data_IF_945015315420
#
_entry.id   IF_945015315420
#
_cell.length_a   1.000
_cell.length_b   1.000
_cell.length_c   1.000
_cell.angle_alpha   90.00
_cell.angle_beta   90.00
_cell.angle_gamma   90.00
#
_symmetry.space_group_name_H-M   'P 1'
#
loop_
_entity.id
_entity.type
_entity.pdbx_description
1 polymer ?
#
# COMPACT_ATOMS: atom_id res chain seq x y z
N UNK A 1 -10.82 1.64 -6.99
CA UNK A 1 -9.62 1.90 -6.17
C UNK A 1 -8.97 3.11 -6.58
N UNK A 2 -8.14 3.53 -5.55
CA UNK A 2 -7.52 4.58 -5.53
C UNK A 2 -6.15 4.28 -5.41
N UNK A 3 -4.65 4.93 -6.10
CA UNK A 3 -3.63 4.33 -5.83
C UNK A 3 -2.85 5.34 -4.94
N UNK A 4 -2.02 5.98 -4.29
CA UNK A 4 -1.47 7.19 -4.10
C UNK A 4 -0.41 6.32 -3.57
N UNK A 5 0.98 7.43 -4.65
CA UNK A 5 2.51 6.63 -4.71
C UNK A 5 3.19 7.77 -4.15
N UNK A 6 3.90 7.58 -3.31
CA UNK A 6 4.69 8.83 -2.50
C UNK A 6 5.94 8.69 -3.13
N UNK A 7 6.57 9.04 -3.79
CA UNK A 7 8.59 8.90 -4.50
C UNK A 7 9.26 9.53 -3.55
N UNK A 8 10.44 9.39 -3.25
CA UNK A 8 11.65 10.15 -2.76
C UNK A 8 12.71 9.42 -2.34
N UNK A 9 13.36 10.39 -2.21
CA UNK A 9 14.62 9.56 -0.84
C UNK A 9 14.72 9.31 0.20
N UNK A 10 15.28 7.96 0.52
CA UNK A 10 15.32 7.37 1.75
C UNK A 10 15.84 8.20 3.23
N UNK A 11 15.06 7.74 4.49
CA UNK A 11 15.19 8.58 5.38
C UNK A 11 14.78 10.04 5.12
N UNK A 12 13.90 10.29 4.48
CA UNK A 12 12.60 11.72 4.21
C UNK A 12 11.68 11.68 5.03
N UNK A 13 11.53 10.44 5.96
CA UNK A 13 10.40 10.85 7.18
C UNK A 13 8.88 9.84 6.75
N UNK A 14 8.94 9.01 5.16
CA UNK A 14 7.56 9.01 4.35
C UNK A 14 6.87 8.16 5.17
N UNK A 15 7.84 6.87 5.91
CA UNK A 15 7.21 5.57 6.94
C UNK A 15 6.96 6.76 7.89
N UNK A 16 7.17 7.31 8.46
CA UNK A 16 6.90 8.08 9.80
C UNK A 16 5.54 8.42 9.17
N UNK A 17 4.90 9.45 8.22
CA UNK A 17 4.47 10.06 7.44
C UNK A 17 2.70 9.00 7.24
N UNK A 18 3.30 7.85 6.85
CA UNK A 18 2.40 6.90 6.54
C UNK A 18 2.13 6.25 7.69
N UNK A 19 2.47 6.07 8.65
CA UNK A 19 2.16 5.61 10.11
C UNK A 19 2.03 6.76 11.25
N UNK A 20 1.63 7.72 11.07
CA UNK A 20 1.20 9.28 11.04
C UNK A 20 -0.55 8.79 10.69
N UNK A 21 -0.32 9.10 9.06
CA UNK A 21 -1.73 8.79 8.66
C UNK A 21 -2.13 7.63 9.14
N UNK A 22 -1.89 6.47 9.60
CA UNK A 22 -2.68 5.42 10.00
C UNK A 22 -2.81 5.37 11.36
N UNK A 23 -2.11 6.45 12.13
CA UNK A 23 -2.16 6.82 13.73
C UNK A 23 -3.59 7.54 13.55
N UNK A 24 -3.70 8.24 12.32
CA UNK A 24 -4.64 9.63 12.65
C UNK A 24 -6.12 8.72 12.46
N UNK A 25 -6.15 8.09 11.18
CA UNK A 25 -7.13 7.32 10.52
C UNK A 25 -7.66 6.66 11.65
N UNK A 26 -6.69 5.72 11.85
CA UNK A 26 -6.86 4.27 12.90
C UNK A 26 -8.18 3.81 12.73
N UNK A 27 -8.80 3.46 11.55
CA UNK A 27 -10.38 3.15 11.25
C UNK A 27 -10.12 2.04 11.35
N UNK A 28 -10.75 1.04 11.86
CA UNK A 28 -11.66 -0.30 11.98
C UNK A 28 -11.32 -0.24 10.27
N UNK A 29 -10.15 -1.71 9.51
CA UNK A 29 -10.08 -1.93 8.29
C UNK A 29 -8.63 -1.32 7.76
N UNK A 30 -8.04 -0.85 8.24
CA UNK A 30 -6.84 -0.23 7.85
C UNK A 30 -5.79 -1.57 8.31
N UNK A 31 -4.54 -1.62 6.89
CA UNK A 31 -3.53 -2.48 7.18
C UNK A 31 -2.06 -1.98 6.68
N UNK A 32 -1.40 -2.37 7.56
CA UNK A 32 -0.21 -1.58 6.98
C UNK A 32 0.76 -3.14 6.45
N UNK A 33 1.43 -3.09 5.25
CA UNK A 33 2.67 -3.94 4.76
C UNK A 33 3.97 -3.07 4.24
N UNK A 34 4.93 -3.63 4.32
CA UNK A 34 6.35 -3.61 3.90
C UNK A 34 6.45 -4.34 2.72
N UNK A 35 7.13 -3.58 1.51
CA UNK A 35 6.94 -3.83 0.07
C UNK A 35 8.16 -4.94 -0.15
N UNK A 36 9.21 -3.80 1.20
CA UNK A 36 10.40 -4.92 1.07
C UNK A 36 10.20 -6.16 1.70
N UNK A 37 9.67 -7.12 2.38
CA UNK A 37 9.46 -7.88 2.95
C UNK A 37 8.83 -9.10 2.32
N UNK A 38 8.42 -8.47 0.86
CA UNK A 38 7.34 -8.79 0.00
C UNK A 38 7.55 -9.64 -1.34
N UNK A 39 7.80 -10.10 -2.06
CA UNK A 39 7.75 -10.58 -3.16
C UNK A 39 6.83 -9.64 -4.09
N UNK A 40 6.80 -9.26 -5.24
CA UNK A 40 5.67 -9.10 -5.72
C UNK A 40 4.73 -9.65 -5.90
N UNK A 41 4.29 -10.99 -6.65
CA UNK A 41 3.49 -11.94 -6.70
C UNK A 41 2.52 -11.63 -5.17
N UNK A 42 3.65 -12.08 -4.00
CA UNK A 42 3.20 -11.86 -2.79
C UNK A 42 2.78 -10.72 -1.81
N UNK A 43 2.86 -9.66 -2.73
CA UNK A 43 2.37 -8.45 -2.22
C UNK A 43 0.76 -8.40 -2.77
N UNK A 44 0.62 -8.63 -4.32
CA UNK A 44 -0.45 -8.80 -4.82
C UNK A 44 -1.71 -9.34 -3.79
N UNK A 45 -1.10 -11.02 -3.56
CA UNK A 45 -1.85 -11.58 -2.69
C UNK A 45 -1.78 -10.87 -1.56
N UNK A 46 -1.74 -10.88 -0.65
CA UNK A 46 -2.14 -9.92 0.79
C UNK A 46 -2.73 -8.55 0.00
N UNK A 47 -2.46 -7.98 -0.50
CA UNK A 47 -3.80 -6.79 -0.94
C UNK A 47 -5.00 -7.58 -1.50
N UNK A 48 -5.19 -8.67 -2.24
CA UNK A 48 -6.25 -9.21 -2.67
C UNK A 48 -6.74 -10.11 -1.11
N UNK A 49 -6.26 -10.15 -0.34
CA UNK A 49 -6.45 -11.14 0.79
C UNK A 49 -7.36 -10.20 1.60
N UNK A 50 -6.80 -8.90 1.63
CA UNK A 50 -6.95 -7.75 2.70
C UNK A 50 -8.56 -7.13 2.21
N UNK A 51 -8.76 -7.01 0.95
CA UNK A 51 -9.71 -6.92 0.36
C UNK A 51 -10.78 -7.34 0.68
N UNK A 52 -10.60 -8.46 0.17
CA UNK A 52 -12.20 -9.54 0.75
C UNK A 52 -12.06 -9.77 1.97
N UNK A 53 -11.01 -9.41 3.06
CA UNK A 53 -11.37 -9.29 4.75
C UNK A 53 -11.97 -7.72 4.81
N UNK A 54 -12.18 -6.89 4.02
CA UNK A 54 -13.34 -5.95 3.90
C UNK A 54 -12.01 -5.05 4.18
N UNK A 55 -11.03 -4.87 4.26
CA UNK A 55 -9.99 -3.77 4.43
C UNK A 55 -10.06 -2.79 3.54
N UNK A 56 -10.36 -1.78 3.94
CA UNK A 56 -10.63 -0.24 3.16
C UNK A 56 -9.57 0.31 2.40
N UNK A 57 -8.53 0.47 3.48
CA UNK A 57 -7.31 0.87 2.93
C UNK A 57 -6.10 0.36 3.70
N UNK A 58 -5.16 0.02 2.97
CA UNK A 58 -4.17 -0.75 3.03
C UNK A 58 -2.63 0.51 2.40
N UNK A 59 -1.51 0.24 3.64
CA UNK A 59 -0.42 1.52 3.78
C UNK A 59 0.55 0.17 3.04
N UNK A 60 1.28 0.95 2.54
CA UNK A 60 2.39 0.25 1.70
C UNK A 60 3.77 0.54 1.71
N UNK A 61 4.48 0.18 2.58
CA UNK A 61 5.85 0.75 2.90
C UNK A 61 7.24 0.38 2.17
N UNK A 62 8.15 1.40 1.75
CA UNK A 62 9.38 0.43 0.87
C UNK A 62 9.04 -0.32 -0.23
N UNK A 63 8.16 -0.25 -1.31
CA UNK A 63 7.78 -0.71 -2.52
C UNK A 63 8.75 -0.19 -3.49
N UNK A 64 9.29 -1.58 -4.10
CA UNK A 64 9.85 -1.15 -5.30
C UNK A 64 8.81 -0.62 -6.59
N UNK A 65 10.06 0.14 -7.61
CA UNK A 65 9.02 0.72 -8.95
C UNK A 65 7.80 -0.57 -9.71
N UNK A 66 8.26 -1.97 -9.60
CA UNK A 66 8.49 -3.11 -10.14
C UNK A 66 7.19 -3.24 -9.30
N UNK A 67 7.01 -3.08 -8.47
CA UNK A 67 5.89 -3.64 -7.50
C UNK A 67 4.30 -2.37 -7.48
N UNK A 68 5.23 -1.51 -7.68
CA UNK A 68 4.02 -0.57 -7.97
C UNK A 68 3.21 -0.38 -9.24
N UNK A 69 4.14 -0.62 -10.35
CA UNK A 69 3.90 -0.81 -11.29
C UNK A 69 2.86 -2.53 -11.39
N UNK A 70 2.77 -3.44 -10.65
CA UNK A 70 2.12 -4.26 -10.81
C UNK A 70 0.98 -4.17 -10.05
N UNK A 71 0.91 -3.06 -8.51
CA UNK A 71 -0.49 -2.58 -7.92
C UNK A 71 -1.34 -1.53 -8.69
N UNK A 72 -0.72 -0.91 -9.63
CA UNK A 72 -1.59 -0.32 -10.85
C UNK A 72 -2.01 -0.86 -11.89
N UNK A 73 -1.72 -2.17 -12.12
CA UNK A 73 -2.31 -2.87 -13.31
C UNK A 73 -3.11 -3.78 -12.57
N UNK A 74 -3.20 -3.95 -11.16
CA UNK A 74 -4.27 -4.70 -10.59
C UNK A 74 -5.80 -3.72 -9.84
N UNK A 75 -5.63 -2.38 -10.43
CA UNK A 75 -6.48 -0.93 -10.39
C UNK A 75 -7.72 -1.87 -10.44
N UNK A 76 -8.55 -2.43 -11.89
CA UNK A 76 -9.25 -2.54 -12.37
C UNK A 76 -10.11 -3.90 -11.73
N UNK A 77 -9.28 -5.07 -10.95
CA UNK A 77 -9.60 -6.06 -10.19
C UNK A 77 -9.15 -6.15 -8.51
N UNK A 78 -9.68 -4.89 -8.38
CA UNK A 78 -10.20 -4.79 -6.76
C UNK A 78 -10.97 -3.65 -6.34
N UNK A 79 -11.76 -4.03 -5.91
CA UNK A 79 -12.63 -2.68 -5.02
C UNK A 79 -12.55 -1.70 -5.70
N UNK A 80 -13.53 -0.75 -5.44
CA UNK A 80 -13.67 0.69 -6.12
C UNK A 80 -13.18 1.39 -4.71
N UNK A 81 -13.69 1.39 -3.64
CA UNK A 81 -13.54 2.25 -2.88
C UNK A 81 -12.34 1.77 -1.90
N UNK A 82 -11.58 0.83 -2.32
CA UNK A 82 -10.10 0.42 -2.09
C UNK A 82 -9.21 1.20 -1.81
N UNK A 83 -8.43 1.62 -1.11
CA UNK A 83 -7.44 2.74 -0.87
C UNK A 83 -6.18 2.64 -0.57
N UNK A 84 -4.52 2.26 -1.43
CA UNK A 84 -3.83 1.82 -1.35
C UNK A 84 -2.86 3.16 -1.18
N UNK A 85 -1.95 2.90 -0.13
CA UNK A 85 -0.95 4.52 0.18
C UNK A 85 0.56 3.97 -0.36
N UNK A 86 1.07 3.68 -0.96
CA UNK A 86 1.98 3.22 -1.56
C UNK A 86 3.27 4.21 -1.45
N UNK A 87 4.33 3.97 -0.42
CA UNK A 87 5.44 4.07 -0.83
C UNK A 87 6.97 4.08 -1.57
N UNK A 88 7.34 4.64 -2.28
CA UNK A 88 9.01 4.12 -2.89
C UNK A 88 9.76 4.20 -2.01
N UNK A 89 10.38 3.15 -1.82
CA UNK A 89 12.15 3.19 -1.60
C UNK A 89 12.98 2.69 -2.63
N UNK A 90 13.93 3.65 -2.75
CA UNK A 90 15.00 3.13 -3.86
C UNK A 90 15.98 2.08 -3.04
#
# INVERSE_FOLDING_TARGET
MQLNIDRGAPGTGKSTRLLQIHKVTCKPGQKILRGVHCTTTGLELKVREYAKQGVFVICIDECTELQVMRLQDLTERLPADLVIHAVVGF
#
